data_IF_242842000466
#
_entry.id   IF_242842000466
#
_cell.length_a   1.000
_cell.length_b   1.000
_cell.length_c   1.000
_cell.angle_alpha   90.00
_cell.angle_beta   90.00
_cell.angle_gamma   90.00
#
_symmetry.space_group_name_H-M   'P 1'
#
loop_
_entity.id
_entity.type
_entity.pdbx_description
1 polymer ?
#
# COMPACT_ATOMS: atom_id res chain seq x y z
N UNK A 1 -21.13 -6.87 3.70
CA UNK A 1 -21.97 -6.26 3.14
C UNK A 1 -21.48 -5.80 1.68
N UNK A 2 -22.41 -5.91 0.28
CA UNK A 2 -21.78 -5.74 -0.65
C UNK A 2 -20.25 -4.67 -0.58
N UNK A 3 -19.33 -4.78 -1.14
CA UNK A 3 -18.41 -3.41 -1.45
C UNK A 3 -19.12 -2.75 -2.28
N UNK A 4 -18.97 -1.57 -1.72
CA UNK A 4 -19.72 0.02 -2.75
C UNK A 4 -18.69 0.02 -3.23
N UNK A 5 -19.09 -0.47 -5.37
CA UNK A 5 -17.70 -0.29 -6.47
C UNK A 5 -17.84 1.00 -6.51
N UNK A 6 -16.54 1.51 -6.08
CA UNK A 6 -15.85 2.74 -5.89
C UNK A 6 -15.76 2.61 -7.89
N UNK A 7 -16.35 3.98 -8.15
CA UNK A 7 -15.84 4.01 -9.97
C UNK A 7 -14.14 4.68 -9.30
N UNK A 8 -13.50 3.94 -10.06
CA UNK A 8 -12.09 4.65 -10.30
C UNK A 8 -11.11 4.67 -11.38
N UNK A 9 -10.65 5.72 -11.85
CA UNK A 9 -10.06 6.41 -12.56
C UNK A 9 -9.06 4.74 -13.65
N UNK A 10 -8.56 4.12 -12.51
CA UNK A 10 -7.83 2.84 -12.79
C UNK A 10 -8.54 1.63 -12.14
N UNK A 11 -7.99 0.61 -12.99
CA UNK A 11 -8.44 -0.67 -12.39
C UNK A 11 -8.69 -0.81 -10.71
N UNK A 12 -9.10 -1.20 -10.08
CA UNK A 12 -9.00 -1.80 -8.49
C UNK A 12 -7.98 -3.21 -8.72
N UNK A 13 -6.88 -2.95 -8.13
CA UNK A 13 -6.01 -4.35 -7.70
C UNK A 13 -6.92 -5.20 -6.41
N UNK A 14 -6.32 -3.90 -5.54
CA UNK A 14 -6.99 -4.84 -3.97
C UNK A 14 -6.97 -3.49 -3.19
N UNK A 15 -8.27 -3.55 -2.81
CA UNK A 15 -8.89 -2.92 -1.42
C UNK A 15 -8.23 -2.82 -0.04
N UNK A 16 -7.84 -3.44 -0.02
CA UNK A 16 -7.02 -3.73 1.53
C UNK A 16 -6.02 -4.58 1.44
N UNK A 17 -4.49 -3.90 0.58
CA UNK A 17 -3.62 -4.48 0.49
C UNK A 17 -2.82 -4.93 1.69
N UNK A 18 -1.89 -6.26 1.79
CA UNK A 18 -1.36 -6.72 3.31
C UNK A 18 0.00 -5.55 2.99
N UNK A 19 0.57 -5.07 4.35
CA UNK A 19 1.77 -4.40 4.46
C UNK A 19 2.79 -4.31 3.28
N UNK A 20 3.43 -5.94 3.55
CA UNK A 20 4.58 -6.69 2.48
C UNK A 20 4.10 -6.13 1.08
N UNK A 21 2.87 -6.36 0.35
CA UNK A 21 2.29 -6.14 -0.90
C UNK A 21 2.55 -4.78 -0.86
N UNK A 22 2.19 -3.75 -0.28
CA UNK A 22 2.33 -2.44 -1.03
C UNK A 22 3.67 -2.19 -0.65
N UNK A 23 4.50 -2.54 0.81
CA UNK A 23 5.65 -2.28 0.44
C UNK A 23 6.52 -2.63 -0.74
N UNK A 24 6.17 -3.88 -0.83
CA UNK A 24 7.02 -4.56 -2.61
C UNK A 24 6.64 -4.04 -3.88
N UNK A 25 5.45 -2.95 -3.54
CA UNK A 25 5.07 -2.39 -5.03
C UNK A 25 5.40 -1.02 -5.02
N UNK A 26 5.99 -0.56 -3.91
CA UNK A 26 6.59 1.09 -3.96
C UNK A 26 7.78 1.17 -5.22
N UNK A 27 7.34 1.99 -6.22
CA UNK A 27 7.85 2.64 -7.01
C UNK A 27 9.46 3.44 -6.74
N UNK A 28 10.39 3.41 -7.56
CA UNK A 28 11.55 4.13 -7.20
C UNK A 28 10.95 5.49 -6.31
N UNK A 29 10.23 6.13 -7.46
CA UNK A 29 9.56 7.56 -7.18
C UNK A 29 9.16 7.25 -5.71
N UNK A 30 8.21 6.28 -5.25
CA UNK A 30 8.42 6.50 -3.41
C UNK A 30 9.48 6.61 -3.08
N UNK A 31 10.50 6.25 -3.22
CA UNK A 31 11.59 6.16 -2.34
C UNK A 31 12.41 7.80 -2.79
N UNK A 32 12.13 7.97 -3.47
CA UNK A 32 12.93 9.84 -3.97
C UNK A 32 12.02 10.46 -2.93
N UNK A 33 10.34 10.26 -2.51
CA UNK A 33 9.51 11.07 -1.65
C UNK A 33 9.65 10.87 -0.44
N UNK A 34 10.01 9.41 -0.16
CA UNK A 34 10.55 9.14 1.57
C UNK A 34 11.81 9.66 1.78
N UNK A 35 12.89 9.45 0.20
CA UNK A 35 14.11 10.00 0.76
C UNK A 35 13.92 11.82 1.20
N UNK A 36 13.07 12.23 -0.03
CA UNK A 36 13.29 13.60 0.00
C UNK A 36 12.19 14.85 1.32
N UNK A 37 11.48 13.59 1.63
CA UNK A 37 10.53 14.01 2.93
C UNK A 37 11.40 13.90 3.96
N UNK A 38 12.15 12.86 4.13
CA UNK A 38 13.48 12.77 5.58
C UNK A 38 14.48 13.77 5.54
N UNK A 39 14.75 14.04 4.33
CA UNK A 39 15.77 15.68 4.61
C UNK A 39 14.79 16.63 4.43
N UNK A 40 14.00 17.29 4.13
CA UNK A 40 13.46 18.36 4.20
C UNK A 40 12.52 18.90 5.25
N UNK A 41 12.02 18.45 6.16
CA UNK A 41 12.27 18.80 7.70
C UNK A 41 13.57 19.24 8.27
N UNK A 42 14.49 18.22 8.43
CA UNK A 42 15.72 19.24 9.58
C UNK A 42 16.59 20.15 7.87
N UNK A 43 16.30 20.15 7.18
CA UNK A 43 16.78 21.14 5.88
C UNK A 43 15.88 22.51 6.09
N UNK A 44 14.58 22.72 6.89
CA UNK A 44 13.64 23.15 6.98
C UNK A 44 13.83 23.99 7.93
N UNK A 45 14.33 23.13 9.54
CA UNK A 45 14.64 23.17 10.49
C UNK A 45 15.88 24.60 10.39
N UNK A 46 16.97 23.75 9.55
CA UNK A 46 18.50 24.33 9.51
C UNK A 46 17.85 25.77 8.84
N UNK A 47 17.50 25.76 7.61
CA UNK A 47 17.42 27.30 7.23
C UNK A 47 16.65 28.24 8.22
N UNK A 48 15.51 27.75 8.99
CA UNK A 48 14.81 28.85 10.12
C UNK A 48 15.97 29.29 10.81
N UNK A 49 16.63 28.18 11.34
CA UNK A 49 17.40 28.41 12.55
C UNK A 49 18.78 29.86 11.58
N UNK A 50 19.47 29.20 10.85
CA UNK A 50 19.71 30.55 9.39
C UNK A 50 19.43 31.93 9.55
N UNK A 51 18.27 31.64 9.56
CA UNK A 51 17.11 33.55 9.21
C UNK A 51 17.01 33.91 10.35
N UNK A 52 16.64 33.18 11.55
CA UNK A 52 16.33 33.88 13.01
C UNK A 52 17.04 32.79 13.89
N UNK A 53 18.45 33.19 14.36
CA UNK A 53 19.26 32.21 15.08
C UNK A 53 18.55 31.92 16.96
N UNK A 54 18.34 30.79 16.93
CA UNK A 54 17.73 30.26 18.46
C UNK A 54 19.24 30.60 19.53
N UNK A 55 20.82 30.98 18.57
CA UNK A 55 21.53 30.90 19.53
C UNK A 55 21.99 29.82 20.54
N UNK A 56 21.18 28.21 19.81
CA UNK A 56 21.32 27.45 20.77
C UNK A 56 22.01 25.76 20.05
N UNK A 57 22.15 24.97 20.45
CA UNK A 57 22.75 24.03 19.17
C UNK A 57 21.71 23.64 18.93
N UNK A 58 21.22 23.58 17.57
CA UNK A 58 20.39 22.90 17.41
C UNK A 58 20.40 21.39 16.81
N UNK A 59 21.40 20.30 16.91
CA UNK A 59 21.81 19.50 16.75
C UNK A 59 20.53 18.30 16.92
N UNK A 60 20.55 18.17 18.17
CA UNK A 60 19.30 16.89 18.44
C UNK A 60 18.09 17.47 18.06
N UNK A 61 17.47 18.51 17.30
CA UNK A 61 16.31 18.93 16.35
C UNK A 61 16.53 18.75 15.58
N UNK A 62 17.66 18.95 14.70
CA UNK A 62 17.90 18.31 13.16
C UNK A 62 18.04 16.67 13.22
N UNK A 63 17.84 15.88 13.88
CA UNK A 63 18.37 14.57 14.42
C UNK A 63 16.67 13.83 14.59
N UNK A 64 15.98 15.02 15.66
CA UNK A 64 14.49 14.79 15.73
C UNK A 64 13.78 14.83 14.29
N UNK A 65 14.11 15.87 14.09
CA UNK A 65 12.93 16.14 12.37
C UNK A 65 13.45 15.27 11.45
N UNK A 66 14.68 14.87 11.14
CA UNK A 66 15.28 13.77 10.21
C UNK A 66 14.48 12.43 10.30
N UNK A 67 14.24 12.29 11.92
CA UNK A 67 13.36 10.78 12.16
C UNK A 67 12.30 11.20 11.82
N UNK A 68 11.63 12.70 12.36
CA UNK A 68 9.99 12.95 11.91
C UNK A 68 10.01 12.93 10.70
N UNK A 69 10.57 13.48 9.49
CA UNK A 69 10.70 13.72 7.99
C UNK A 69 10.92 11.91 7.53
N UNK A 70 11.62 10.83 8.13
CA UNK A 70 11.99 9.69 7.77
C UNK A 70 10.47 8.44 8.14
N UNK A 71 9.55 8.85 9.17
CA UNK A 71 8.52 8.29 9.66
C UNK A 71 7.27 8.80 8.66
N UNK A 72 6.83 10.29 8.62
CA UNK A 72 6.28 11.04 7.88
C UNK A 72 6.63 10.63 6.47
N UNK A 73 7.45 10.53 5.87
CA UNK A 73 7.99 10.13 4.60
C UNK A 73 7.61 8.63 4.19
N UNK A 74 7.91 7.91 4.89
CA UNK A 74 7.09 6.53 5.10
C UNK A 74 5.82 6.34 4.90
N UNK A 75 5.00 6.77 5.65
CA UNK A 75 3.74 7.31 5.63
C UNK A 75 3.12 7.51 4.67
N UNK A 76 3.93 8.94 3.62
CA UNK A 76 3.27 9.29 2.37
C UNK A 76 3.73 8.11 1.35
N UNK A 77 5.43 7.71 1.52
CA UNK A 77 5.27 6.33 0.31
C UNK A 77 4.13 5.14 0.37
N UNK A 78 3.44 4.73 1.55
CA UNK A 78 2.85 3.38 1.95
C UNK A 78 1.31 4.24 0.94
N UNK A 79 1.04 5.47 1.88
CA UNK A 79 -0.22 5.87 1.04
C UNK A 79 -0.12 5.58 -0.36
N UNK A 80 0.85 6.34 -1.36
CA UNK A 80 0.84 6.62 -2.31
C UNK A 80 1.09 5.31 -3.15
N UNK A 81 1.32 4.08 -2.58
CA UNK A 81 1.60 3.35 -3.06
C UNK A 81 -0.13 2.43 -2.86
N UNK A 82 -0.60 2.52 -2.11
CA UNK A 82 -2.17 2.25 -1.60
C UNK A 82 -2.69 2.75 -2.47
N UNK A 83 -2.99 4.32 -3.17
CA UNK A 83 -3.65 4.62 -4.12
C UNK A 83 -3.65 3.58 -5.30
N UNK A 84 -2.21 3.58 -5.89
CA UNK A 84 -2.01 2.27 -7.13
C UNK A 84 -3.09 1.43 -7.05
N UNK A 85 -3.08 0.27 -5.25
CA UNK A 85 -3.86 -0.92 -5.72
C UNK A 85 -5.28 -0.63 -5.55
N UNK A 86 -5.70 0.84 -5.16
CA UNK A 86 -7.22 1.27 -5.39
C UNK A 86 -7.45 2.06 -6.73
N UNK A 87 -6.43 1.61 -7.74
CA UNK A 87 -7.05 2.53 -8.53
C UNK A 87 -6.99 4.15 -8.61
N UNK A 88 -6.54 4.43 -7.64
CA UNK A 88 -6.90 6.19 -7.63
C UNK A 88 -5.87 6.89 -8.82
N UNK A 89 -4.76 5.95 -8.92
CA UNK A 89 -3.46 6.51 -9.42
C UNK A 89 -3.13 5.89 -10.74
N UNK A 90 -2.20 6.29 -11.91
CA UNK A 90 -2.36 5.15 -12.59
C UNK A 90 -1.16 3.98 -12.24
N UNK A 91 -1.86 2.48 -12.38
CA UNK A 91 -0.97 1.54 -11.52
C UNK A 91 -1.28 0.32 -12.50
N UNK A 92 -0.98 0.45 -13.91
CA UNK A 92 -0.75 -0.76 -15.19
C UNK A 92 0.53 -1.97 -15.13
N UNK A 93 1.29 -0.80 -14.17
CA UNK A 93 2.53 -1.53 -13.52
C UNK A 93 2.48 -2.93 -12.70
N UNK A 94 1.38 -2.27 -11.09
CA UNK A 94 1.44 -2.89 -10.36
C UNK A 94 -0.03 -4.04 -10.87
N UNK A 95 -0.65 -3.49 -11.90
CA UNK A 95 -1.73 -4.49 -12.38
C UNK A 95 -1.35 -5.66 -12.96
N UNK A 96 -0.08 -5.45 -14.08
CA UNK A 96 0.39 -6.72 -14.45
C UNK A 96 1.21 -7.48 -13.37
N UNK A 97 1.76 -6.72 -12.67
CA UNK A 97 2.96 -7.50 -11.54
C UNK A 97 1.99 -8.24 -10.77
N UNK A 98 0.55 -7.92 -9.97
CA UNK A 98 -0.01 -8.87 -9.43
C UNK A 98 -0.67 -10.11 -10.32
N UNK A 99 -1.28 -9.69 -11.62
CA UNK A 99 -1.84 -10.72 -12.42
C UNK A 99 -0.60 -11.69 -13.05
N UNK A 100 0.53 -11.45 -12.45
CA UNK A 100 1.36 -12.55 -12.96
C UNK A 100 1.57 -13.13 -11.38
N UNK A 101 2.11 -12.73 -10.43
CA UNK A 101 2.30 -12.87 -8.95
C UNK A 101 0.82 -14.00 -8.41
N UNK A 102 -0.21 -13.82 -8.90
CA UNK A 102 -1.40 -14.27 -8.57
C UNK A 102 -2.05 -15.33 -9.07
N UNK A 103 -1.57 -15.31 -10.87
CA UNK A 103 -1.81 -16.47 -11.81
C UNK A 103 -0.45 -17.60 -11.71
N UNK A 104 0.88 -16.69 -11.26
CA UNK A 104 1.67 -17.88 -10.41
C UNK A 104 1.32 -18.64 -9.35
N UNK A 105 0.84 -18.27 -8.36
CA UNK A 105 0.20 -18.99 -7.22
C UNK A 105 -0.93 -19.97 -7.52
N UNK A 106 -2.12 -19.28 -8.52
CA UNK A 106 -3.19 -20.14 -8.93
C UNK A 106 -2.89 -21.15 -9.40
N UNK A 107 -1.76 -21.38 -10.48
CA UNK A 107 -0.90 -22.13 -11.10
C UNK A 107 -0.81 -23.43 -9.80
N UNK A 108 -0.14 -23.01 -8.84
CA UNK A 108 0.76 -23.99 -8.12
C UNK A 108 -0.33 -24.61 -6.76
N UNK A 109 -1.71 -23.82 -7.32
CA UNK A 109 -2.87 -24.32 -6.12
C UNK A 109 -2.41 -23.61 -4.94
N UNK A 110 -1.78 -22.52 -4.51
CA UNK A 110 -1.53 -22.06 -3.12
C UNK A 110 -2.51 -20.98 -3.55
N UNK A 111 -3.19 -20.19 -2.36
CA UNK A 111 -4.29 -19.50 -1.81
C UNK A 111 -3.58 -18.09 -2.27
N UNK A 112 -4.10 -17.46 -2.80
CA UNK A 112 -4.01 -16.18 -4.01
C UNK A 112 -3.43 -15.14 -2.61
N UNK A 113 -4.09 -14.82 -1.67
CA UNK A 113 -4.09 -13.47 -0.80
C UNK A 113 -3.50 -14.36 0.58
N UNK A 114 -2.56 -15.73 0.15
CA UNK A 114 -1.82 -16.00 1.29
C UNK A 114 -2.99 -17.11 2.74
N UNK A 115 -2.25 -17.87 3.06
CA UNK A 115 -2.82 -18.76 4.37
C UNK A 115 -3.21 -17.31 6.09
N UNK A 116 -3.94 -17.84 6.27
CA UNK A 116 -4.00 -16.79 7.60
C UNK A 116 -4.75 -17.83 8.73
N UNK A 117 -3.46 -17.83 9.85
CA UNK A 117 -4.37 -18.31 11.41
C UNK A 117 -5.17 -17.85 12.07
N UNK A 118 -5.54 -17.23 11.62
CA UNK A 118 -6.84 -16.71 12.13
C UNK A 118 -8.24 -17.03 11.41
N UNK A 119 -9.43 -17.43 12.53
CA UNK A 119 -11.03 -17.55 12.23
C UNK A 119 -11.18 -16.32 11.50
N UNK A 120 -12.47 -16.83 10.40
CA UNK A 120 -12.78 -16.57 9.80
C UNK A 120 -13.22 -15.04 10.28
N UNK A 121 -14.14 -14.74 11.01
CA UNK A 121 -14.67 -13.62 11.87
C UNK A 121 -13.30 -12.38 12.18
N UNK A 122 -12.37 -12.76 12.66
CA UNK A 122 -11.35 -11.99 12.89
C UNK A 122 -10.34 -11.37 11.73
N UNK A 123 -10.99 -12.44 10.33
CA UNK A 123 -9.97 -12.05 9.40
C UNK A 123 -11.21 -10.55 8.73
N UNK A 124 -12.43 -11.15 8.42
CA UNK A 124 -13.38 -9.64 8.52
C UNK A 124 -13.50 -8.90 9.43
N UNK A 125 -13.24 -8.76 10.46
CA UNK A 125 -12.76 -7.97 11.33
C UNK A 125 -11.68 -7.19 11.51
N UNK A 126 -10.72 -7.66 10.91
CA UNK A 126 -9.40 -7.25 10.75
C UNK A 126 -9.29 -6.29 9.42
N UNK A 127 -10.13 -6.54 8.02
CA UNK A 127 -10.44 -6.07 6.90
C UNK A 127 -11.07 -4.59 7.71
N UNK A 128 -12.49 -4.92 7.88
CA UNK A 128 -13.28 -3.56 8.65
C UNK A 128 -12.46 -2.69 9.49
N UNK A 129 -11.37 -2.84 9.81
CA UNK A 129 -10.40 -1.88 10.46
C UNK A 129 -9.74 -1.36 9.74
N UNK A 130 -9.01 -1.95 8.62
CA UNK A 130 -7.56 -1.79 7.70
C UNK A 130 -8.09 -0.96 6.50
N UNK A 131 -9.60 -1.38 6.00
CA UNK A 131 -10.10 -0.56 4.92
C UNK A 131 -9.61 0.58 4.41
N UNK A 132 -9.16 1.26 3.84
CA UNK A 132 -9.13 2.55 3.46
C UNK A 132 -8.17 2.87 4.92
N UNK A 133 -8.28 2.92 5.39
CA UNK A 133 -7.17 3.34 6.54
C UNK A 133 -6.14 4.14 6.53
N UNK A 134 -5.00 3.77 5.45
CA UNK A 134 -4.04 4.30 4.86
C UNK A 134 -4.62 6.08 4.66
N UNK A 135 -5.63 6.41 4.51
CA UNK A 135 -6.55 7.75 4.73
C UNK A 135 -6.19 8.49 5.72
N UNK A 136 -6.03 7.83 6.95
CA UNK A 136 -6.18 8.37 8.47
C UNK A 136 -4.53 8.06 8.81
N UNK A 137 -3.56 8.28 8.37
CA UNK A 137 -2.17 8.39 8.88
C UNK A 137 -1.80 9.51 9.70
N UNK A 138 -2.25 10.43 9.87
CA UNK A 138 -2.30 11.91 10.01
C UNK A 138 -2.97 11.39 11.48
N UNK A 139 -3.78 10.15 12.13
CA UNK A 139 -4.45 10.13 13.17
C UNK A 139 -3.99 9.22 14.09
N UNK A 140 -4.01 7.74 13.09
CA UNK A 140 -3.44 6.79 13.66
C UNK A 140 -2.56 5.80 12.45
N UNK A 141 -1.64 4.84 12.19
CA UNK A 141 -0.62 4.56 11.53
C UNK A 141 -1.21 3.13 11.50
N UNK A 142 -3.08 2.87 11.22
CA UNK A 142 -3.12 1.09 11.17
C UNK A 142 -3.15 0.72 9.29
N UNK A 143 -2.61 -0.70 9.91
CA UNK A 143 -1.88 -1.31 8.17
C UNK A 143 -2.73 -2.31 8.13
N UNK A 144 -3.04 -3.01 6.97
CA UNK A 144 -3.20 -5.25 6.87
C UNK A 144 -2.04 -5.50 7.47
N UNK A 145 -2.18 -6.13 8.67
CA UNK A 145 -1.43 -7.66 8.37
C UNK A 145 -1.87 -8.78 8.84
N UNK A 146 -3.05 -9.18 8.05
CA UNK A 146 -3.99 -10.55 8.29
C UNK A 146 -4.02 -10.58 7.21
N UNK A 147 -3.65 -12.13 6.33
CA UNK A 147 -4.54 -12.55 5.33
C UNK A 147 -5.63 -12.71 5.47
N UNK A 148 -6.51 -12.37 4.79
CA UNK A 148 -8.04 -12.17 4.29
C UNK A 148 -8.56 -12.37 3.11
N UNK A 149 -9.67 -12.67 2.85
CA UNK A 149 -10.36 -13.13 1.21
C UNK A 149 -10.71 -11.79 0.96
N UNK A 150 -11.34 -10.56 1.59
CA UNK A 150 -11.83 -9.29 1.21
C UNK A 150 -10.81 -8.60 0.12
N UNK A 151 -10.94 -8.73 -0.54
CA UNK A 151 -10.20 -7.50 -1.83
C UNK A 151 -10.76 -7.04 -2.15
N UNK A 152 -11.62 -7.34 -2.28
CA UNK A 152 -13.06 -6.30 -3.31
C UNK A 152 -12.32 -6.73 -4.82
N UNK A 153 -11.93 -7.39 -5.37
CA UNK A 153 -11.98 -8.12 -7.07
C UNK A 153 -12.33 -9.27 -6.66
N UNK A 154 -12.79 -9.67 -8.12
CA UNK A 154 -13.09 -11.67 -8.36
C UNK A 154 -11.57 -12.18 -8.72
N UNK A 155 -11.73 -13.15 -7.31
CA UNK A 155 -10.09 -14.18 -7.93
C UNK A 155 -10.53 -15.05 -8.98
N UNK A 156 -11.48 -15.30 -9.65
CA UNK A 156 -11.53 -16.05 -10.44
C UNK A 156 -10.58 -15.56 -12.18
N UNK A 157 -10.71 -14.22 -12.17
CA UNK A 157 -9.54 -13.72 -13.47
C UNK A 157 -8.49 -14.29 -13.31
N UNK A 158 -7.63 -14.94 -12.29
CA UNK A 158 -6.73 -15.06 -12.06
C UNK A 158 -6.34 -17.00 -11.93
N UNK A 159 -7.26 -17.53 -12.29
CA UNK A 159 -7.42 -19.13 -13.02
C UNK A 159 -7.40 -19.23 -14.27
N UNK A 160 -6.57 -20.11 -14.49
CA UNK A 160 -6.41 -20.84 -15.91
C UNK A 160 -7.61 -20.87 -16.53
N UNK A 161 -7.83 -20.36 -17.96
CA UNK A 161 -8.65 -20.54 -18.80
C UNK A 161 -8.78 -22.08 -19.30
N UNK A 162 -9.89 -22.61 -18.45
CA UNK A 162 -9.77 -24.21 -19.19
C UNK A 162 -10.17 -23.92 -20.95
N UNK A 163 -9.63 -24.49 -21.75
CA UNK A 163 -9.30 -24.01 -23.26
C UNK A 163 -10.15 -25.53 -23.90
N UNK A 164 -11.41 -25.78 -23.14
CA UNK A 164 -12.44 -26.74 -23.38
C UNK A 164 -13.97 -25.93 -24.22
N UNK A 165 -13.75 -25.03 -24.86
CA UNK A 165 -14.50 -24.05 -25.71
C UNK A 165 -14.36 -24.29 -26.93
N UNK A 166 -13.40 -24.53 -27.84
CA UNK A 166 -13.02 -24.82 -29.59
C UNK A 166 -12.70 -26.12 -29.75
N UNK A 167 -13.86 -27.04 -29.37
CA UNK A 167 -13.96 -28.66 -30.33
C UNK A 167 -15.45 -28.33 -30.30
N UNK A 168 -16.31 -27.40 -30.89
CA UNK A 168 -17.36 -27.78 -31.89
C UNK A 168 -17.77 -26.72 -32.26
N UNK A 169 -17.53 -26.68 -33.45
CA UNK A 169 -18.25 -26.13 -34.83
C UNK A 169 -17.38 -27.01 -35.93
#
# INVERSE_FOLDING_TARGET
MPNKVVETPFPLIDADPHAGRVIRYMRPSDYAVWAGATGAFPAALYLWDKWDPSRLKIRTQLRLGGLLGFVGGFLMAYQRSSFRFWGWSENKREEEKDFAELSDRARRGLPLYGESDQPEWIQGAAYRNSAFSQLKFHIFPMVNLVNHQHHGTDPEKYKPKDDSSTSSS
#
